data_IF_973323783276
#
_entry.id   IF_973323783276
#
_cell.length_a   1.000
_cell.length_b   1.000
_cell.length_c   1.000
_cell.angle_alpha   90.00
_cell.angle_beta   90.00
_cell.angle_gamma   90.00
#
_symmetry.space_group_name_H-M   'P 1'
#
loop_
_entity.id
_entity.type
_entity.pdbx_description
1 polymer ?
#
# COMPACT_ATOMS: atom_id res chain seq x y z
N UNK A 1 -24.46 18.54 -9.28
CA UNK A 1 -23.92 20.09 -9.22
C UNK A 1 -22.24 19.86 -9.82
N UNK A 2 -21.87 20.41 -10.92
CA UNK A 2 -20.57 20.30 -11.67
C UNK A 2 -19.74 21.18 -10.56
N UNK A 3 -19.17 21.25 -9.60
CA UNK A 3 -18.44 21.86 -8.80
C UNK A 3 -16.99 22.15 -9.58
N UNK A 4 -16.79 23.92 -10.42
CA UNK A 4 -15.67 23.94 -10.82
C UNK A 4 -14.76 23.66 -9.59
N UNK A 5 -13.53 22.85 -10.19
CA UNK A 5 -13.01 22.38 -9.74
C UNK A 5 -11.43 23.04 -10.12
N UNK A 6 -10.67 23.73 -8.86
CA UNK A 6 -8.95 24.07 -9.24
C UNK A 6 -8.16 22.80 -9.11
N UNK A 7 -7.06 22.70 -10.23
CA UNK A 7 -6.22 21.84 -9.29
C UNK A 7 -4.85 22.67 -9.40
N UNK A 8 -4.00 22.97 -8.78
CA UNK A 8 -2.88 23.48 -8.47
C UNK A 8 -1.61 22.76 -8.31
N UNK A 9 -0.31 22.54 -9.53
CA UNK A 9 0.72 21.65 -9.35
C UNK A 9 2.04 22.81 -9.95
N UNK A 10 2.96 22.62 -9.42
CA UNK A 10 4.50 23.29 -8.91
C UNK A 10 5.03 22.15 -10.55
N UNK A 11 5.60 23.08 -11.07
CA UNK A 11 6.68 22.28 -12.01
C UNK A 11 8.20 22.98 -11.83
N UNK A 12 8.85 22.17 -11.32
CA UNK A 12 10.21 22.72 -10.85
C UNK A 12 11.29 21.81 -12.04
N UNK A 13 11.92 23.34 -12.73
CA UNK A 13 13.16 22.69 -13.41
C UNK A 13 14.28 22.99 -12.99
N UNK A 14 15.38 22.07 -12.65
CA UNK A 14 16.79 22.47 -12.60
C UNK A 14 17.80 22.48 -13.49
N UNK A 15 17.52 21.30 -14.29
CA UNK A 15 18.44 21.91 -15.72
C UNK A 15 17.88 20.89 -16.79
N UNK A 16 18.32 20.61 -17.99
CA UNK A 16 17.62 19.86 -19.10
C UNK A 16 17.74 18.30 -18.63
N UNK A 17 17.58 17.72 -17.96
CA UNK A 17 17.84 16.60 -17.27
C UNK A 17 16.58 15.72 -15.95
N UNK A 18 16.53 17.40 -15.15
CA UNK A 18 16.08 17.66 -14.00
C UNK A 18 14.68 17.98 -13.96
N UNK A 19 13.37 17.84 -13.55
CA UNK A 19 12.15 18.36 -13.60
C UNK A 19 11.45 17.66 -12.48
N UNK A 20 10.55 18.46 -11.62
CA UNK A 20 9.88 17.40 -10.98
C UNK A 20 8.55 18.60 -10.89
N UNK A 21 7.45 17.53 -11.21
CA UNK A 21 5.76 18.05 -11.48
C UNK A 21 5.60 17.19 -10.32
N UNK A 22 5.11 18.39 -9.25
CA UNK A 22 4.37 17.97 -7.83
C UNK A 22 2.54 18.75 -7.87
N UNK A 23 1.66 18.01 -7.67
CA UNK A 23 0.39 18.09 -7.31
C UNK A 23 0.67 18.86 -6.09
N UNK A 24 0.60 20.08 -5.34
CA UNK A 24 0.13 20.82 -4.61
C UNK A 24 -1.44 21.29 -3.48
N UNK A 25 -2.28 20.79 -4.52
CA UNK A 25 -3.85 20.86 -4.19
C UNK A 25 -4.67 20.60 -5.47
N UNK A 26 -5.72 19.49 -5.46
CA UNK A 26 -6.44 19.55 -6.32
C UNK A 26 -8.37 19.35 -5.65
N UNK A 27 -9.19 19.80 -6.72
CA UNK A 27 -10.44 19.71 -6.19
C UNK A 27 -10.83 18.54 -6.09
N UNK A 28 -10.60 17.78 -7.09
CA UNK A 28 -10.60 15.83 -6.75
C UNK A 28 -9.43 15.47 -5.72
N UNK A 29 -10.11 15.91 -4.28
CA UNK A 29 -9.19 15.10 -3.25
C UNK A 29 -7.89 13.44 -3.53
N UNK A 30 -9.11 13.14 -4.39
CA UNK A 30 -8.15 11.48 -4.75
C UNK A 30 -6.89 11.79 -5.61
N UNK A 31 -6.91 13.12 -6.34
CA UNK A 31 -5.56 13.10 -6.99
C UNK A 31 -4.73 14.29 -6.29
N UNK A 32 -4.95 14.36 -4.99
CA UNK A 32 -3.58 15.41 -4.39
C UNK A 32 -2.61 14.33 -3.77
N UNK A 33 -1.53 14.84 -3.89
CA UNK A 33 -0.52 14.51 -3.04
C UNK A 33 0.37 13.91 -4.01
N UNK A 34 0.91 14.12 -5.21
CA UNK A 34 1.91 12.85 -6.40
C UNK A 34 2.90 14.41 -6.78
N UNK A 35 3.47 13.39 -6.89
CA UNK A 35 4.87 13.64 -8.39
C UNK A 35 5.06 12.61 -9.02
N UNK A 36 5.56 13.43 -10.53
CA UNK A 36 6.42 12.90 -11.65
C UNK A 36 8.19 13.64 -11.51
N UNK A 37 8.87 12.78 -11.44
CA UNK A 37 10.40 13.21 -11.77
C UNK A 37 10.94 12.92 -12.81
N UNK A 38 11.16 13.48 -13.60
CA UNK A 38 12.17 14.07 -15.16
C UNK A 38 13.93 13.60 -14.13
N UNK A 39 14.25 12.73 -14.72
CA UNK A 39 15.64 12.40 -14.55
C UNK A 39 16.15 11.59 -15.92
N UNK A 40 17.39 11.68 -16.02
CA UNK A 40 18.47 10.97 -16.96
C UNK A 40 18.71 9.69 -16.40
N UNK A 41 18.15 8.63 -16.95
CA UNK A 41 17.97 6.98 -16.74
C UNK A 41 18.84 5.94 -17.90
N UNK A 42 19.36 5.61 -18.15
CA UNK A 42 20.27 5.26 -16.18
C UNK A 42 21.64 5.80 -17.19
N UNK A 43 22.21 6.15 -18.60
CA UNK A 43 23.56 6.79 -19.12
C UNK A 43 23.65 7.80 -19.32
N UNK A 44 24.52 8.86 -19.52
CA UNK A 44 24.67 10.07 -19.86
C UNK A 44 24.18 10.61 -21.03
N UNK A 45 23.93 9.33 -21.87
CA UNK A 45 24.20 9.48 -23.27
C UNK A 45 22.67 9.48 -23.66
N UNK A 46 21.72 9.35 -22.60
CA UNK A 46 20.33 8.85 -23.18
C UNK A 46 19.61 10.28 -22.60
N UNK A 47 18.51 10.87 -23.67
CA UNK A 47 17.17 11.65 -23.52
C UNK A 47 16.88 11.44 -21.42
N UNK A 48 16.36 12.48 -21.58
CA UNK A 48 16.13 12.49 -19.63
C UNK A 48 14.83 12.20 -20.05
N UNK A 49 14.15 10.66 -19.17
CA UNK A 49 12.66 10.72 -19.34
C UNK A 49 11.81 10.96 -17.93
N UNK A 50 10.53 10.89 -18.22
CA UNK A 50 9.84 11.37 -17.07
C UNK A 50 9.51 9.71 -16.46
N UNK A 51 9.52 9.90 -14.81
CA UNK A 51 9.52 8.46 -14.51
C UNK A 51 8.40 8.31 -13.85
N UNK A 52 7.93 7.25 -13.52
CA UNK A 52 6.50 6.64 -13.18
C UNK A 52 5.82 7.63 -12.15
N UNK A 53 4.80 7.95 -11.90
CA UNK A 53 4.17 8.62 -10.89
C UNK A 53 4.11 8.19 -9.83
N UNK A 54 4.56 9.00 -8.72
CA UNK A 54 4.54 8.43 -7.12
C UNK A 54 3.59 8.81 -6.49
N UNK A 55 2.92 8.74 -5.60
CA UNK A 55 2.30 8.99 -4.75
C UNK A 55 2.98 9.38 -3.16
N UNK A 56 2.62 10.67 -2.68
CA UNK A 56 3.27 10.69 -1.42
C UNK A 56 2.21 10.66 -0.29
N UNK A 57 0.95 11.37 -0.68
CA UNK A 57 -0.25 10.47 0.58
C UNK A 57 -1.19 9.60 -0.70
N UNK A 58 -0.65 8.65 -0.84
CA UNK A 58 -2.01 8.06 -1.58
C UNK A 58 -3.54 7.80 -0.90
N UNK A 59 -4.75 7.69 -1.48
CA UNK A 59 -5.74 8.14 -0.96
C UNK A 59 -6.41 6.46 -0.92
N UNK A 60 -5.54 5.63 -0.91
CA UNK A 60 -5.56 3.98 -0.21
C UNK A 60 -7.14 3.63 -0.91
N UNK A 61 -7.81 4.15 -1.70
CA UNK A 61 -8.98 2.87 -2.37
C UNK A 61 -8.69 1.56 -2.62
N UNK A 62 -9.45 0.88 -1.69
CA UNK A 62 -9.43 -0.54 -1.87
C UNK A 62 -9.11 -0.92 -3.17
N UNK A 63 -8.36 -2.11 -2.96
CA UNK A 63 -7.83 -2.85 -4.36
C UNK A 63 -6.81 -2.31 -4.59
N UNK A 64 -6.61 -0.76 -5.17
CA UNK A 64 -5.50 0.09 -5.68
C UNK A 64 -4.27 0.35 -5.57
N UNK A 65 -3.38 -0.29 -6.40
CA UNK A 65 -2.31 -0.06 -6.32
C UNK A 65 -1.61 0.99 -6.76
N UNK A 66 -0.16 1.60 -5.77
CA UNK A 66 -0.07 3.05 -5.56
C UNK A 66 1.36 2.72 -5.47
N UNK A 67 2.14 3.13 -6.17
CA UNK A 67 3.58 3.12 -5.98
C UNK A 67 3.72 4.77 -5.44
N UNK A 68 4.81 4.66 -4.03
CA UNK A 68 4.70 5.67 -3.32
C UNK A 68 6.43 6.30 -3.74
N UNK A 69 6.24 7.35 -2.86
CA UNK A 69 7.88 8.48 -2.72
C UNK A 69 8.86 7.63 -1.76
N UNK A 70 8.24 6.36 -1.12
CA UNK A 70 8.71 5.24 0.01
C UNK A 70 9.84 4.80 -1.25
N UNK A 71 11.38 4.61 -0.30
CA UNK A 71 12.15 3.25 -0.92
C UNK A 71 12.27 2.17 0.01
N UNK A 72 12.65 0.99 -0.53
CA UNK A 72 13.45 0.31 0.22
C UNK A 72 14.92 -0.28 -0.70
N UNK A 73 15.65 -0.06 -0.08
CA UNK A 73 16.71 -0.50 -0.88
C UNK A 73 16.98 0.30 -1.21
N UNK A 74 16.53 1.46 -2.16
CA UNK A 74 16.72 1.88 -3.50
C UNK A 74 15.47 1.61 -4.61
N UNK A 75 15.14 0.83 -3.53
CA UNK A 75 13.45 -0.09 -5.09
C UNK A 75 12.45 1.05 -4.42
N UNK A 76 11.35 1.34 -5.54
CA UNK A 76 10.33 1.95 -5.11
C UNK A 76 9.26 0.89 -4.46
N UNK A 77 8.50 1.75 -3.32
CA UNK A 77 7.80 1.03 -2.46
C UNK A 77 6.34 1.25 -3.30
N UNK A 78 5.52 -0.11 -3.12
CA UNK A 78 4.35 0.26 -3.77
C UNK A 78 2.94 -0.34 -2.60
N UNK A 79 1.99 0.65 -2.20
CA UNK A 79 1.34 0.12 -1.10
C UNK A 79 -0.11 -0.31 -1.79
N UNK A 80 -1.28 -1.22 -1.30
CA UNK A 80 -2.28 -1.94 -1.04
C UNK A 80 -3.19 -2.11 -0.09
N UNK A 81 -4.67 -0.75 -0.27
CA UNK A 81 -5.47 -1.47 0.73
C UNK A 81 -6.06 -2.97 0.34
N UNK A 82 -5.94 -4.07 1.06
CA UNK A 82 -6.64 -5.18 1.09
C UNK A 82 -7.70 -5.53 1.23
N UNK A 83 -8.87 -5.88 0.71
CA UNK A 83 -9.95 -6.28 1.87
C UNK A 83 -9.57 -8.06 1.56
N UNK A 84 -9.57 -8.46 3.13
CA UNK A 84 -9.42 -8.96 3.59
C UNK A 84 -10.97 -10.20 3.88
N UNK A 85 -12.20 -9.46 3.97
CA UNK A 85 -13.82 -9.69 4.36
C UNK A 85 -13.71 -10.57 6.10
N UNK A 86 -14.22 -10.83 6.17
CA UNK A 86 -15.05 -11.24 7.34
C UNK A 86 -14.01 -12.61 7.87
N UNK A 87 -13.83 -12.59 9.43
CA UNK A 87 -12.53 -13.84 10.25
C UNK A 87 -13.52 -14.49 10.59
N UNK A 88 -13.80 -15.66 10.69
CA UNK A 88 -13.55 -16.49 11.66
C UNK A 88 -13.36 -16.57 12.94
N UNK A 89 -13.81 -16.49 14.12
CA UNK A 89 -12.90 -17.02 15.55
C UNK A 89 -11.98 -17.92 15.15
N UNK A 90 -10.36 -17.57 15.74
CA UNK A 90 -9.92 -18.98 15.62
C UNK A 90 -9.23 -19.76 14.63
N UNK A 91 -9.46 -19.02 13.91
CA UNK A 91 -9.22 -19.90 12.16
C UNK A 91 -8.51 -18.73 11.54
N UNK A 92 -7.51 -19.28 10.58
CA UNK A 92 -6.75 -18.83 9.59
C UNK A 92 -7.44 -18.76 8.73
N UNK A 93 -7.02 -17.73 8.11
CA UNK A 93 -7.36 -17.14 6.57
C UNK A 93 -5.73 -16.58 5.72
N UNK A 94 -6.23 -17.05 4.46
CA UNK A 94 -5.34 -17.01 3.70
C UNK A 94 -5.83 -16.09 2.48
N UNK A 95 -5.44 -14.55 2.34
CA UNK A 95 -6.05 -14.00 0.63
C UNK A 95 -4.57 -14.00 -0.30
N UNK A 96 -4.73 -14.17 -1.35
CA UNK A 96 -3.29 -14.30 -2.32
C UNK A 96 -4.06 -13.14 -3.17
N UNK A 97 -2.90 -12.56 -3.23
CA UNK A 97 -2.35 -11.19 -4.56
C UNK A 97 -1.05 -11.85 -5.81
N UNK A 98 -2.19 -11.61 -7.31
CA UNK A 98 -0.78 -12.07 -8.22
C UNK A 98 -0.37 -10.88 -8.28
N UNK A 99 0.51 -10.68 -7.21
CA UNK A 99 1.73 -9.46 -7.57
C UNK A 99 3.22 -10.48 -7.69
N UNK A 100 4.10 -9.80 -8.21
CA UNK A 100 5.30 -10.26 -8.21
C UNK A 100 6.01 -9.53 -7.25
N UNK A 101 6.11 -9.79 -6.16
CA UNK A 101 6.78 -8.63 -4.78
C UNK A 101 7.96 -9.50 -4.79
N UNK A 102 8.89 -8.45 -4.56
CA UNK A 102 10.24 -9.03 -3.90
C UNK A 102 10.96 -9.06 -2.80
N UNK A 103 10.11 -7.80 -1.91
CA UNK A 103 10.10 -8.14 -0.61
C UNK A 103 8.83 -7.44 -0.35
N UNK A 104 8.25 -7.75 1.01
CA UNK A 104 7.21 -7.37 2.29
C UNK A 104 8.13 -5.99 2.85
N UNK A 105 7.27 -4.91 2.77
CA UNK A 105 8.11 -4.18 3.67
C UNK A 105 7.54 -3.62 4.84
N UNK A 106 5.60 -4.00 4.73
CA UNK A 106 5.16 -4.22 5.85
C UNK A 106 3.78 -4.50 5.62
N UNK A 107 3.12 -4.83 6.40
CA UNK A 107 1.60 -5.57 6.52
C UNK A 107 1.08 -5.24 7.85
N UNK A 108 -0.03 -4.43 7.55
CA UNK A 108 -0.44 -3.67 8.87
C UNK A 108 -2.15 -4.38 8.40
N UNK A 109 -2.46 -5.66 9.05
CA UNK A 109 -4.28 -6.04 9.49
C UNK A 109 -4.65 -4.75 10.39
N UNK A 110 -5.74 -4.47 9.57
CA UNK A 110 -7.31 -3.59 10.18
C UNK A 110 -8.58 -4.78 10.80
N UNK A 111 -8.45 -4.86 11.33
CA UNK A 111 -10.28 -5.34 11.43
C UNK A 111 -11.24 -4.62 12.53
N UNK A 112 -12.69 -5.49 12.20
CA UNK A 112 -13.61 -4.71 13.08
C UNK A 112 -15.12 -4.79 12.47
N UNK A 113 -15.99 -4.09 13.28
CA UNK A 113 -15.86 -4.14 14.57
C UNK A 113 -15.77 -5.95 14.88
N UNK A 114 -15.52 -5.99 15.97
CA UNK A 114 -15.72 -7.57 16.31
C UNK A 114 -16.79 -8.01 17.35
N UNK A 115 -17.37 -8.89 18.05
CA UNK A 115 -18.05 -9.12 18.88
C UNK A 115 -18.67 -7.97 19.90
N UNK A 116 -18.11 -7.37 20.23
CA UNK A 116 -17.91 -6.66 21.44
C UNK A 116 -17.95 -5.02 20.51
N UNK A 117 -17.95 -4.80 19.66
CA UNK A 117 -18.31 -3.61 18.70
C UNK A 117 -16.61 -2.48 18.98
N UNK A 118 -15.00 -3.23 18.76
CA UNK A 118 -13.97 -3.01 19.13
C UNK A 118 -13.48 -3.15 17.43
N UNK A 119 -13.09 -1.77 17.10
CA UNK A 119 -12.12 -2.30 16.12
C UNK A 119 -10.22 -2.40 16.76
N UNK A 120 -9.49 -3.17 16.07
CA UNK A 120 -8.38 -2.93 16.30
C UNK A 120 -7.21 -3.37 15.26
N UNK A 121 -6.03 -3.06 15.27
CA UNK A 121 -4.74 -3.25 14.15
C UNK A 121 -3.75 -4.30 14.80
N UNK A 122 -3.30 -4.78 13.93
CA UNK A 122 -2.70 -6.35 14.24
C UNK A 122 -0.91 -5.33 13.86
N UNK A 123 -0.01 -5.98 14.56
CA UNK A 123 -0.60 -7.27 15.96
C UNK A 123 -1.66 -6.62 16.67
N UNK A 124 -2.22 -6.95 17.16
CA UNK A 124 -2.99 -6.98 18.90
C UNK A 124 -2.86 -8.03 19.72
N UNK A 125 -2.79 -8.12 20.88
CA UNK A 125 -2.65 -8.53 22.23
C UNK A 125 -3.27 -8.36 23.34
N UNK A 126 -3.93 -8.68 23.62
CA UNK A 126 -5.00 -8.31 25.06
C UNK A 126 -5.15 -9.57 26.18
N UNK A 127 -4.80 -9.36 26.84
CA UNK A 127 -5.28 -10.97 28.15
C UNK A 127 -5.57 -10.18 29.45
N UNK A 128 -6.29 -10.65 30.48
CA UNK A 128 -7.32 -9.87 31.17
C UNK A 128 -7.17 -11.25 32.26
N UNK A 129 -6.78 -12.62 32.06
CA UNK A 129 -7.30 -13.80 33.03
C UNK A 129 -8.10 -14.09 32.12
N UNK A 130 -9.02 -13.35 32.21
CA UNK A 130 -10.71 -14.48 31.50
C UNK A 130 -10.64 -14.50 30.19
N UNK A 131 -10.01 -13.21 29.30
CA UNK A 131 -10.25 -13.49 27.70
C UNK A 131 -9.15 -12.87 27.45
N UNK A 132 -8.42 -13.85 26.56
CA UNK A 132 -7.49 -13.57 25.04
C UNK A 132 -7.84 -12.96 24.14
N UNK A 133 -7.57 -11.92 23.53
CA UNK A 133 -7.49 -11.65 22.57
C UNK A 133 -6.20 -11.06 21.28
N UNK A 134 -6.50 -11.86 20.53
CA UNK A 134 -5.33 -11.61 19.26
C UNK A 134 -5.74 -11.51 18.09
N UNK A 135 -4.90 -10.42 17.44
CA UNK A 135 -5.05 -10.39 15.98
C UNK A 135 -3.82 -10.53 15.31
N UNK A 136 -3.21 -10.84 14.48
CA UNK A 136 -2.18 -10.83 13.50
C UNK A 136 -2.62 -10.49 11.98
N UNK A 137 -2.34 -9.96 11.56
CA UNK A 137 -1.57 -10.45 10.20
C UNK A 137 -0.81 -9.89 9.32
N UNK A 138 -0.20 -11.14 8.81
CA UNK A 138 1.38 -10.97 7.83
C UNK A 138 0.98 -11.34 6.45
N UNK A 139 2.14 -11.23 5.84
CA UNK A 139 2.60 -11.57 4.72
C UNK A 139 3.62 -11.84 4.15
N UNK A 140 3.91 -12.57 2.56
CA UNK A 140 5.00 -13.27 2.45
C UNK A 140 4.87 -12.59 0.59
N UNK A 141 5.93 -12.25 0.63
CA UNK A 141 6.46 -13.00 -0.61
C UNK A 141 6.96 -14.23 -1.53
N UNK A 142 5.67 -14.82 -1.78
CA UNK A 142 5.86 -15.99 -2.29
C UNK A 142 6.39 -16.82 -3.66
N UNK A 143 7.21 -16.96 -4.13
CA UNK A 143 8.04 -17.61 -5.17
C UNK A 143 8.09 -19.13 -5.31
N UNK A 144 7.46 -19.84 -6.49
CA UNK A 144 7.85 -20.44 -6.98
C UNK A 144 8.19 -20.67 -8.22
N UNK A 145 8.73 -21.60 -8.94
CA UNK A 145 9.10 -21.72 -10.53
C UNK A 145 8.18 -21.19 -11.51
N UNK A 146 6.84 -21.05 -10.92
CA UNK A 146 5.63 -20.72 -12.10
C UNK A 146 5.09 -19.52 -11.87
N UNK A 147 5.00 -19.13 -10.89
CA UNK A 147 4.15 -18.09 -10.10
C UNK A 147 4.75 -17.08 -8.91
N UNK A 148 4.19 -15.69 -8.65
CA UNK A 148 5.00 -14.87 -7.98
C UNK A 148 3.43 -14.53 -7.16
N UNK A 149 3.73 -14.06 -5.68
CA UNK A 149 2.11 -13.99 -5.36
C UNK A 149 2.81 -13.05 -4.26
N UNK A 150 1.60 -12.29 -3.49
CA UNK A 150 1.76 -12.43 -1.94
C UNK A 150 0.51 -13.26 -1.27
N UNK A 151 1.04 -13.74 -0.29
CA UNK A 151 -0.01 -14.41 0.78
C UNK A 151 -0.10 -13.84 1.88
N UNK A 152 -1.18 -13.07 2.42
CA UNK A 152 -1.51 -12.41 3.65
C UNK A 152 -2.01 -13.48 4.54
N UNK A 153 -1.82 -13.78 5.54
CA UNK A 153 -1.63 -14.54 6.65
C UNK A 153 -3.01 -13.53 7.76
N UNK A 154 -4.10 -14.04 8.10
CA UNK A 154 -4.98 -13.55 9.03
C UNK A 154 -5.12 -14.40 9.92
N UNK A 155 -5.03 -14.08 11.51
CA UNK A 155 -5.79 -14.80 12.45
C UNK A 155 -6.54 -13.64 13.67
N UNK A 156 -7.40 -14.05 13.62
CA UNK A 156 -8.27 -13.39 15.55
C UNK A 156 -8.79 -14.53 16.16
N UNK A 157 -8.89 -14.39 17.08
CA UNK A 157 -9.58 -15.34 18.44
C UNK A 157 -11.19 -14.67 18.50
N UNK A 158 -11.33 -13.62 17.81
CA UNK A 158 -12.88 -13.18 17.22
C UNK A 158 -12.68 -13.12 15.96
N UNK A 159 -14.59 -13.61 15.75
CA UNK A 159 -15.30 -13.47 14.58
C UNK A 159 -15.19 -11.50 14.60
N UNK A 160 -14.95 -11.24 13.06
CA UNK A 160 -14.95 -9.51 12.24
C UNK A 160 -16.10 -9.35 11.08
N UNK A 161 -17.03 -8.67 11.48
CA UNK A 161 -17.46 -8.36 10.07
C UNK A 161 -16.62 -7.79 8.60
N UNK A 162 -15.88 -7.91 9.40
CA UNK A 162 -14.57 -7.17 8.03
C UNK A 162 -13.53 -7.01 8.77
N UNK A 163 -12.26 -7.18 7.76
CA UNK A 163 -10.98 -6.96 7.96
C UNK A 163 -10.24 -6.49 6.52
N UNK A 164 -9.00 -5.85 6.79
CA UNK A 164 -8.64 -5.19 5.80
C UNK A 164 -6.20 -5.71 5.92
N UNK A 165 -5.96 -5.33 4.56
CA UNK A 165 -4.39 -5.59 4.94
C UNK A 165 -3.91 -4.10 4.43
N UNK A 166 -3.05 -3.53 4.95
CA UNK A 166 -2.76 -2.42 4.48
C UNK A 166 -1.03 -2.80 4.20
N UNK A 167 -0.89 -3.30 3.22
CA UNK A 167 0.47 -3.89 2.44
C UNK A 167 1.32 -2.36 2.26
N UNK A 168 1.97 -2.77 2.05
CA UNK A 168 3.89 -2.22 1.66
C UNK A 168 4.83 -3.23 1.34
N UNK A 169 5.35 -2.79 0.05
CA UNK A 169 6.05 -4.10 -0.41
C UNK A 169 6.69 -3.23 -1.91
N UNK A 170 7.97 -4.02 -2.17
CA UNK A 170 8.67 -3.54 -3.41
C UNK A 170 8.38 -4.59 -4.38
N UNK A 171 8.22 -4.45 -5.56
CA UNK A 171 8.49 -5.69 -6.60
C UNK A 171 9.83 -5.78 -7.74
N UNK A 172 9.79 -7.14 -8.55
CA UNK A 172 10.80 -7.77 -8.72
C UNK A 172 11.24 -6.49 -9.89
N UNK A 173 12.69 -6.26 -9.56
CA UNK A 173 12.97 -5.40 -11.22
C UNK A 173 12.80 -5.95 -12.39
N UNK A 174 11.92 -5.35 -13.27
CA UNK A 174 11.80 -5.81 -14.85
C UNK A 174 13.13 -6.03 -15.64
#
# INVERSE_FOLDING_TARGET
FHQAGTTVSLLYKGDANYAVLSNIGSADAGLCGWRMIKLRYPSSSSPSVWMPFEWEHPPMVMGVEYRTVDRNNGKPVYTQLVSCGALEAETMKTVILPVPADWIVSCVGMHGPNAVGHRQVSPFYYNNEATELVFHCSAEAYHVETDDKIYLYLYATQATSASYALLKYTKKSA
#
